data_IF_615515584191
#
_entry.id   IF_615515584191
#
_cell.length_a   1.000
_cell.length_b   1.000
_cell.length_c   1.000
_cell.angle_alpha   90.00
_cell.angle_beta   90.00
_cell.angle_gamma   90.00
#
_symmetry.space_group_name_H-M   'P 1'
#
loop_
_entity.id
_entity.type
_entity.pdbx_description
1 polymer ?
#
# COMPACT_ATOMS: atom_id res chain seq x y z
N UNK A 1 -30.22 -3.11 -1.92
CA UNK A 1 -29.44 -3.35 -0.55
C UNK A 1 -28.30 -4.72 -0.91
N UNK A 2 -27.23 -4.45 -1.45
CA UNK A 2 -26.33 -5.41 -1.93
C UNK A 2 -25.42 -5.48 -0.18
N UNK A 3 -25.44 -7.09 -0.38
CA UNK A 3 -24.59 -7.66 0.55
C UNK A 3 -23.19 -6.74 1.01
N UNK A 4 -22.76 -6.09 2.08
CA UNK A 4 -21.28 -5.82 2.37
C UNK A 4 -21.38 -7.40 2.81
N UNK A 5 -20.63 -8.08 2.13
CA UNK A 5 -19.71 -9.33 2.28
C UNK A 5 -18.12 -8.96 2.96
N UNK A 6 -17.69 -9.61 3.84
CA UNK A 6 -16.54 -9.74 4.40
C UNK A 6 -14.99 -9.78 3.30
N UNK A 7 -15.30 -9.02 2.40
CA UNK A 7 -14.42 -8.63 1.41
C UNK A 7 -12.96 -8.28 1.82
N UNK A 8 -11.80 -8.85 2.81
CA UNK A 8 -10.43 -8.99 2.48
C UNK A 8 -10.34 -8.26 1.51
N UNK A 9 -9.40 -7.28 1.35
CA UNK A 9 -8.86 -6.80 -0.12
C UNK A 9 -7.18 -7.05 0.06
N UNK A 10 -6.46 -7.40 -0.89
CA UNK A 10 -5.05 -7.73 -0.68
C UNK A 10 -3.80 -6.27 -0.95
N UNK A 11 -3.37 -5.84 -0.11
CA UNK A 11 -2.48 -5.02 0.12
C UNK A 11 -1.03 -5.34 -0.52
N UNK A 12 -0.41 -5.42 -1.30
CA UNK A 12 1.12 -5.85 -1.73
C UNK A 12 1.69 -4.76 -1.34
N UNK A 13 2.56 -5.33 -0.45
CA UNK A 13 3.86 -4.38 0.36
C UNK A 13 5.23 -5.06 -0.06
N UNK A 14 5.93 -3.50 -0.81
CA UNK A 14 7.30 -3.55 -1.49
C UNK A 14 7.76 -2.94 0.06
N UNK A 15 8.78 -3.19 -0.24
CA UNK A 15 9.78 -3.08 1.08
C UNK A 15 11.26 -3.25 0.79
N UNK A 16 12.15 -2.68 1.31
CA UNK A 16 14.02 -3.22 1.18
C UNK A 16 13.96 -3.61 -0.58
N UNK A 17 13.95 -2.66 -1.28
CA UNK A 17 13.53 -2.90 -3.07
C UNK A 17 14.12 -1.20 -3.35
N UNK A 18 14.26 -1.62 -5.09
CA UNK A 18 14.83 -0.61 -5.57
C UNK A 18 13.31 -0.65 -6.81
N UNK A 19 13.39 0.63 -7.23
CA UNK A 19 12.39 0.72 -7.95
C UNK A 19 13.30 0.88 -9.51
N UNK A 20 13.34 0.19 -10.21
CA UNK A 20 14.37 0.06 -11.41
C UNK A 20 14.07 1.54 -12.51
N UNK A 21 12.77 1.48 -12.80
CA UNK A 21 12.74 2.60 -13.54
C UNK A 21 11.52 3.59 -13.40
N UNK A 22 12.43 4.97 -13.40
CA UNK A 22 11.28 6.18 -13.34
C UNK A 22 10.24 6.57 -14.14
N UNK A 23 10.27 5.86 -15.48
CA UNK A 23 8.87 5.82 -16.22
C UNK A 23 7.92 4.80 -16.02
N UNK A 24 8.38 3.47 -15.92
CA UNK A 24 7.63 2.16 -15.86
C UNK A 24 7.86 1.67 -14.38
N UNK A 25 7.22 2.12 -13.37
CA UNK A 25 7.73 1.27 -12.19
C UNK A 25 7.37 0.01 -11.75
N UNK A 26 8.35 -0.69 -12.58
CA UNK A 26 8.60 -2.34 -12.28
C UNK A 26 9.52 -2.28 -10.63
N UNK A 27 9.04 -2.41 -9.56
CA UNK A 27 9.54 -2.74 -8.37
C UNK A 27 10.23 -3.90 -8.63
N UNK A 28 11.65 -4.41 -8.17
CA UNK A 28 12.50 -5.34 -8.06
C UNK A 28 12.64 -4.97 -6.56
N UNK A 29 12.63 -6.41 -5.76
CA UNK A 29 13.01 -6.55 -4.34
C UNK A 29 11.64 -7.44 -3.67
N UNK A 30 11.72 -8.13 -2.59
CA UNK A 30 11.05 -8.62 -2.29
C UNK A 30 9.80 -8.30 -1.79
N UNK A 31 8.49 -9.06 -2.23
CA UNK A 31 6.97 -8.32 -1.65
C UNK A 31 6.05 -9.52 -0.63
N UNK A 32 5.42 -8.52 0.35
CA UNK A 32 4.79 -9.11 1.01
C UNK A 32 2.99 -9.27 0.81
N UNK A 33 2.23 -9.87 1.01
CA UNK A 33 0.70 -9.95 0.68
C UNK A 33 -0.28 -9.72 2.08
N UNK A 34 -0.61 -8.70 2.32
CA UNK A 34 -1.42 -8.37 3.55
C UNK A 34 -2.81 -8.59 2.92
N UNK A 35 -3.49 -9.31 3.67
CA UNK A 35 -5.05 -9.59 4.02
C UNK A 35 -5.77 -8.56 4.28
N UNK A 36 -6.41 -6.86 3.86
CA UNK A 36 -6.69 -5.93 4.86
C UNK A 36 -8.15 -6.29 5.27
N UNK A 37 -9.04 -5.87 6.11
CA UNK A 37 -10.19 -6.03 6.43
C UNK A 37 -10.02 -4.38 6.26
N UNK A 38 -11.69 -4.12 5.29
CA UNK A 38 -11.78 -3.20 4.92
C UNK A 38 -12.33 -1.77 6.16
N UNK A 39 -12.93 -2.76 7.12
CA UNK A 39 -13.77 -1.77 8.13
C UNK A 39 -12.24 -1.47 9.20
N UNK A 40 -11.09 -2.26 9.04
CA UNK A 40 -9.93 -1.71 10.41
C UNK A 40 -9.04 -1.49 9.47
N UNK A 41 -9.10 -0.96 8.22
CA UNK A 41 -7.86 -0.52 7.41
C UNK A 41 -7.84 1.21 7.51
N UNK A 42 -6.88 1.84 8.01
CA UNK A 42 -6.90 2.82 8.90
C UNK A 42 -5.31 3.03 8.24
N UNK A 43 -5.03 4.46 8.33
CA UNK A 43 -3.71 4.51 8.17
C UNK A 43 -2.56 4.52 9.71
N UNK A 44 -3.08 4.62 11.08
CA UNK A 44 -2.65 3.82 12.15
C UNK A 44 -2.73 2.66 12.26
N UNK A 45 -3.61 1.71 11.82
CA UNK A 45 -3.68 0.22 11.60
C UNK A 45 -2.72 -0.03 10.89
N UNK A 46 -2.13 0.35 9.61
CA UNK A 46 -1.09 -0.01 8.43
C UNK A 46 0.09 0.54 9.60
N UNK A 47 0.25 1.54 9.66
CA UNK A 47 1.52 1.85 10.74
C UNK A 47 2.04 0.67 11.59
N UNK A 48 0.80 0.83 12.29
CA UNK A 48 1.57 -0.97 13.65
C UNK A 48 1.69 -2.03 13.02
N UNK A 49 0.43 -2.47 12.04
CA UNK A 49 1.14 -3.68 11.17
C UNK A 49 2.54 -3.65 10.80
N UNK A 50 3.09 -2.53 9.83
CA UNK A 50 4.62 -2.55 9.26
C UNK A 50 5.43 -1.94 10.68
N UNK A 51 5.09 -1.62 11.75
CA UNK A 51 5.98 -1.82 12.81
C UNK A 51 6.07 -3.43 13.15
N UNK A 52 5.25 -3.94 13.35
CA UNK A 52 4.84 -5.13 13.77
C UNK A 52 5.69 -5.95 12.72
N UNK A 53 6.13 -5.73 11.74
CA UNK A 53 6.72 -6.67 10.51
C UNK A 53 7.91 -6.22 10.29
N UNK A 54 8.72 -5.52 11.27
CA UNK A 54 10.09 -4.65 11.56
C UNK A 54 10.36 -3.58 10.56
N UNK A 55 9.29 -3.02 9.85
CA UNK A 55 9.30 -1.53 9.24
C UNK A 55 9.43 -0.61 10.28
N UNK A 56 10.47 -0.56 11.25
CA UNK A 56 10.84 0.28 12.86
C UNK A 56 11.74 1.60 12.22
N UNK A 57 12.10 1.82 11.09
CA UNK A 57 12.07 2.96 10.60
C UNK A 57 11.98 3.43 9.15
N UNK A 58 10.92 4.16 9.45
CA UNK A 58 10.25 4.22 7.86
C UNK A 58 10.16 6.38 8.08
N UNK A 59 10.70 5.90 6.51
CA UNK A 59 10.79 7.63 6.30
C UNK A 59 9.08 7.94 5.45
N UNK A 60 8.84 7.29 4.51
CA UNK A 60 7.30 7.43 3.98
C UNK A 60 6.82 6.12 3.54
N UNK A 61 5.66 6.48 3.14
CA UNK A 61 4.83 5.55 2.47
C UNK A 61 4.41 6.33 1.21
N UNK A 62 3.80 5.22 0.36
CA UNK A 62 3.11 5.73 -0.73
C UNK A 62 2.57 4.41 -1.62
N UNK A 63 1.49 4.73 -2.15
CA UNK A 63 0.52 3.61 -3.36
C UNK A 63 0.64 4.29 -5.01
N UNK A 64 0.88 3.12 -5.04
CA UNK A 64 0.59 3.24 -7.21
C UNK A 64 -1.37 3.36 -7.25
N UNK A 65 -1.25 4.40 -8.07
CA UNK A 65 -2.86 4.45 -8.16
C UNK A 65 -3.14 4.75 -9.95
N UNK A 66 -3.72 3.43 -10.53
CA UNK A 66 -3.37 3.06 -11.98
C UNK A 66 -4.22 4.54 -12.90
N UNK A 67 -4.66 5.47 -12.35
CA UNK A 67 -5.42 6.65 -13.06
C UNK A 67 -5.13 7.51 -12.87
N UNK A 68 -3.94 7.70 -12.11
CA UNK A 68 -2.79 9.09 -12.04
C UNK A 68 -1.34 8.82 -13.45
N UNK A 69 -0.75 10.03 -14.18
CA UNK A 69 0.05 9.69 -14.88
C UNK A 69 1.31 9.56 -14.38
N UNK A 70 1.90 9.30 -13.11
CA UNK A 70 2.92 9.40 -12.09
C UNK A 70 2.42 7.97 -11.23
N UNK A 71 1.00 7.88 -11.20
CA UNK A 71 0.32 7.07 -10.27
C UNK A 71 1.60 6.99 -8.88
N UNK A 72 2.52 7.21 -8.37
CA UNK A 72 2.44 7.40 -7.25
C UNK A 72 2.11 8.55 -6.30
N UNK A 73 1.39 7.77 -5.26
CA UNK A 73 0.42 8.83 -4.23
C UNK A 73 1.42 8.69 -2.92
N UNK A 74 1.86 9.66 -1.88
CA UNK A 74 2.00 9.75 -0.64
C UNK A 74 0.92 9.14 0.43
N UNK A 75 1.22 7.95 1.08
CA UNK A 75 0.14 7.91 1.93
C UNK A 75 0.37 8.54 3.51
N UNK A 76 -0.09 9.48 3.95
CA UNK A 76 -0.23 10.26 5.14
C UNK A 76 -1.60 10.24 6.16
N UNK A 77 -3.01 9.41 5.51
CA UNK A 77 -3.99 10.27 6.00
C UNK A 77 -5.07 8.34 5.45
N UNK A 78 -6.08 8.93 6.72
CA UNK A 78 -7.31 7.57 5.99
C UNK A 78 -7.97 7.95 4.85
N UNK A 79 -7.63 9.29 3.87
CA UNK A 79 -8.49 9.28 3.52
C UNK A 79 -7.23 8.34 2.22
N UNK A 80 -6.15 8.35 2.13
CA UNK A 80 -5.31 7.80 1.27
C UNK A 80 -5.64 6.02 1.56
N UNK A 81 -6.02 5.41 2.43
CA UNK A 81 -6.52 4.32 2.87
C UNK A 81 -7.99 4.17 2.17
N UNK A 82 -8.68 5.07 2.12
CA UNK A 82 -10.01 4.79 1.43
C UNK A 82 -9.47 4.51 -0.10
N UNK A 83 -8.53 5.59 -0.66
CA UNK A 83 -8.27 5.38 -1.81
C UNK A 83 -7.36 4.42 -2.25
N UNK A 84 -6.94 3.52 -1.35
CA UNK A 84 -6.53 2.38 -1.85
C UNK A 84 -7.13 1.09 -1.94
N UNK A 85 -8.35 1.18 -0.82
CA UNK A 85 -9.37 0.04 -0.91
C UNK A 85 -10.24 0.20 -2.16
N UNK A 86 -10.47 1.16 -2.24
CA UNK A 86 -11.25 1.61 -3.26
C UNK A 86 -9.98 0.97 -4.95
N UNK A 87 -9.10 1.48 -5.05
CA UNK A 87 -8.04 1.04 -5.71
C UNK A 87 -8.08 -0.67 -6.21
N UNK A 88 -8.22 -1.10 -4.71
CA UNK A 88 -7.59 -2.34 -4.47
C UNK A 88 -9.43 -3.25 -5.14
N UNK A 89 -10.57 -2.55 -4.92
CA UNK A 89 -11.83 -3.39 -5.72
C UNK A 89 -11.71 -3.09 -6.68
N UNK A 90 -11.44 -2.16 -7.70
CA UNK A 90 -11.10 -2.06 -9.16
C UNK A 90 -10.22 -2.86 -9.65
N UNK A 91 -9.07 -3.46 -9.16
CA UNK A 91 -7.97 -3.95 -10.04
C UNK A 91 -7.35 -4.96 -8.64
N UNK A 92 -8.39 -6.07 -7.85
CA UNK A 92 -8.20 -6.87 -6.98
C UNK A 92 -6.65 -6.43 -5.58
N UNK A 93 -6.25 -6.07 -5.82
CA UNK A 93 -5.20 -5.29 -4.93
C UNK A 93 -4.92 -4.22 -5.47
N UNK A 94 -3.98 -3.55 -4.02
CA UNK A 94 -3.27 -2.18 -4.04
C UNK A 94 -1.64 -2.43 -3.64
N UNK A 95 -0.70 -1.86 -4.41
CA UNK A 95 0.55 -1.72 -4.11
C UNK A 95 1.03 -0.54 -3.21
N UNK A 96 1.70 -0.92 -2.29
CA UNK A 96 2.01 0.07 -1.33
C UNK A 96 3.69 -0.19 -1.28
N UNK A 97 4.60 1.38 -1.14
CA UNK A 97 5.69 1.22 -0.49
C UNK A 97 6.01 1.63 0.21
N UNK A 98 7.47 1.05 1.15
CA UNK A 98 7.38 1.53 2.12
C UNK A 98 9.37 1.83 1.74
N UNK A 99 9.24 3.65 1.91
CA UNK A 99 10.65 4.08 1.74
C UNK A 99 11.26 4.00 3.28
N UNK A 100 12.75 3.41 3.27
CA UNK A 100 13.14 3.79 4.65
C UNK A 100 14.27 4.74 4.19
N UNK A 101 14.81 5.29 5.38
CA UNK A 101 16.05 6.60 5.84
C UNK A 101 17.03 5.33 4.94
N UNK A 102 18.16 6.44 3.98
CA UNK A 102 19.35 5.55 3.76
C UNK A 102 20.25 5.38 4.83
N UNK A 103 20.62 4.33 4.97
CA UNK A 103 21.60 3.40 5.63
C UNK A 103 23.37 4.36 5.77
#
# INVERSE_FOLDING_TARGET
>A
MAQQMDQVFQCVLHHDGDLSCFNDPEYVGPEEILDCDPDFFSYLALLATLKDLGNITLNSLSYFDPVLEDGMVRLNSDIGCRRMHNIAYQFDKVHLYVVHPLS
#
